data_IF_460605468119
#
_entry.id   IF_460605468119
#
_cell.length_a   1.000
_cell.length_b   1.000
_cell.length_c   1.000
_cell.angle_alpha   90.00
_cell.angle_beta   90.00
_cell.angle_gamma   90.00
#
_symmetry.space_group_name_H-M   'P 1'
#
loop_
_entity.id
_entity.type
_entity.pdbx_description
1 polymer ?
#
# COMPACT_ATOMS: atom_id res chain seq x y z
N UNK A 1 -62.45 9.96 -7.76
CA UNK A 1 -61.34 11.17 -8.32
C UNK A 1 -60.96 11.44 -6.66
N UNK A 2 -61.75 11.86 -5.95
CA UNK A 2 -61.20 11.76 -4.82
C UNK A 2 -60.35 10.81 -3.67
N UNK A 3 -60.59 9.70 -3.64
CA UNK A 3 -60.30 8.34 -3.27
C UNK A 3 -58.83 8.14 -3.73
N UNK A 4 -58.80 7.93 -4.73
CA UNK A 4 -57.13 7.73 -5.55
C UNK A 4 -56.50 8.90 -5.51
N UNK A 5 -56.56 10.37 -5.45
CA UNK A 5 -55.75 10.98 -4.90
C UNK A 5 -55.15 11.06 -3.99
N UNK A 6 -56.22 10.77 -2.05
CA UNK A 6 -55.55 10.49 -1.40
C UNK A 6 -54.52 9.81 -1.34
N UNK A 7 -54.85 8.44 -1.90
CA UNK A 7 -54.18 7.37 -1.92
C UNK A 7 -52.64 7.00 -2.15
N UNK A 8 -52.52 8.43 -3.41
CA UNK A 8 -51.56 8.56 -4.27
C UNK A 8 -50.62 9.67 -3.31
N UNK A 9 -51.42 10.19 -2.19
CA UNK A 9 -50.55 11.06 -1.31
C UNK A 9 -49.99 10.34 0.13
N UNK A 10 -50.65 9.54 0.06
CA UNK A 10 -49.97 8.74 1.04
C UNK A 10 -49.26 7.88 0.40
N UNK A 11 -48.78 7.75 -0.59
CA UNK A 11 -47.84 6.63 -1.24
C UNK A 11 -46.67 7.50 -1.45
N UNK A 12 -46.65 8.46 -1.45
CA UNK A 12 -45.86 9.26 -1.58
C UNK A 12 -45.07 10.00 -0.34
N UNK A 13 -45.93 10.37 0.86
CA UNK A 13 -45.33 10.38 2.05
C UNK A 13 -45.04 8.92 2.14
N UNK A 14 -45.39 8.11 2.28
CA UNK A 14 -44.83 6.33 2.63
C UNK A 14 -43.10 6.36 2.01
N UNK A 15 -42.79 7.14 0.65
CA UNK A 15 -41.85 7.03 0.04
C UNK A 15 -40.65 7.95 0.17
N UNK A 16 -41.08 9.15 0.56
CA UNK A 16 -40.83 10.31 1.17
C UNK A 16 -40.12 9.70 2.53
N UNK A 17 -40.45 9.01 3.39
CA UNK A 17 -40.35 8.63 4.96
C UNK A 17 -39.34 7.26 4.68
N UNK A 18 -39.54 6.23 3.71
CA UNK A 18 -38.29 5.52 3.63
C UNK A 18 -37.13 6.71 3.09
N UNK A 19 -37.41 7.09 2.23
CA UNK A 19 -35.54 7.56 1.92
C UNK A 19 -35.05 8.61 2.98
N UNK A 20 -35.89 9.18 3.72
CA UNK A 20 -35.42 10.09 4.95
C UNK A 20 -34.72 8.63 6.17
N UNK A 21 -35.47 7.38 6.31
CA UNK A 21 -34.31 6.25 6.90
C UNK A 21 -33.43 6.04 6.30
N UNK A 22 -33.23 5.88 4.93
CA UNK A 22 -32.17 5.88 4.04
C UNK A 22 -31.07 6.65 4.63
N UNK A 23 -31.67 7.77 4.44
CA UNK A 23 -30.63 9.20 4.72
C UNK A 23 -30.13 8.80 6.15
N UNK A 24 -30.35 8.56 7.13
CA UNK A 24 -30.46 8.81 8.69
C UNK A 24 -29.54 7.79 8.71
N UNK A 25 -29.61 6.37 7.59
CA UNK A 25 -28.62 5.33 8.05
C UNK A 25 -27.48 5.54 7.58
N UNK A 26 -27.51 6.53 6.51
CA UNK A 26 -26.18 7.02 5.97
C UNK A 26 -25.32 7.86 7.22
N UNK A 27 -26.18 8.89 7.77
CA UNK A 27 -25.37 9.39 8.78
C UNK A 27 -24.85 8.74 9.47
N UNK A 28 -25.54 7.74 10.15
CA UNK A 28 -25.00 6.84 11.34
C UNK A 28 -23.69 5.64 10.83
N UNK A 29 -23.84 5.49 9.43
CA UNK A 29 -23.18 4.54 8.68
C UNK A 29 -21.38 5.90 8.96
N UNK A 30 -21.89 7.16 8.63
CA UNK A 30 -20.38 7.93 8.78
C UNK A 30 -20.05 8.39 10.01
N UNK A 31 -20.84 8.33 10.83
CA UNK A 31 -20.55 8.44 12.08
C UNK A 31 -20.04 7.50 13.02
N UNK A 32 -20.39 6.21 12.94
CA UNK A 32 -20.14 5.27 13.26
C UNK A 32 -18.41 5.30 12.68
N UNK A 33 -17.91 5.53 11.32
CA UNK A 33 -16.65 5.52 10.78
C UNK A 33 -15.50 6.58 11.34
N UNK A 34 -16.70 7.89 11.58
CA UNK A 34 -15.92 8.78 12.16
C UNK A 34 -15.60 8.46 13.83
N UNK A 35 -16.47 7.86 14.57
CA UNK A 35 -16.28 7.36 15.83
C UNK A 35 -14.99 6.28 15.75
N UNK A 36 -14.98 5.53 14.95
CA UNK A 36 -13.71 4.56 14.49
C UNK A 36 -12.50 5.27 14.69
N UNK A 37 -12.50 6.19 13.54
CA UNK A 37 -11.28 6.85 13.14
C UNK A 37 -10.88 7.59 14.52
N UNK A 38 -11.75 8.29 15.51
CA UNK A 38 -11.04 8.90 16.39
C UNK A 38 -10.71 8.24 17.43
N UNK A 39 -11.21 6.54 17.61
CA UNK A 39 -10.81 5.85 18.63
C UNK A 39 -9.15 5.17 18.22
N UNK A 40 -9.17 4.85 16.89
CA UNK A 40 -7.95 5.01 16.24
C UNK A 40 -6.81 6.26 16.64
N UNK A 41 -7.12 7.00 16.48
CA UNK A 41 -6.39 7.76 16.75
C UNK A 41 -5.79 8.45 17.96
N UNK A 42 -7.15 8.01 19.03
CA UNK A 42 -6.61 8.31 20.50
C UNK A 42 -5.66 6.77 21.09
N UNK A 43 -6.01 6.06 20.26
CA UNK A 43 -4.61 4.70 20.79
C UNK A 43 -3.92 4.70 20.37
N UNK A 44 -3.77 5.51 18.67
CA UNK A 44 -2.27 5.28 17.98
C UNK A 44 -1.43 5.95 18.77
N UNK A 45 -1.57 7.51 19.23
CA UNK A 45 -0.86 8.45 20.18
C UNK A 45 -0.38 7.44 21.26
N UNK A 46 -0.77 6.54 22.04
CA UNK A 46 -0.29 6.44 23.39
C UNK A 46 0.41 5.31 23.20
N UNK A 47 -0.21 4.51 22.50
CA UNK A 47 0.57 2.90 22.29
C UNK A 47 1.41 3.03 21.26
N UNK A 48 0.62 3.14 19.65
CA UNK A 48 1.11 2.97 18.29
C UNK A 48 2.46 3.84 18.08
N UNK A 49 2.23 4.70 18.32
CA UNK A 49 3.19 6.10 17.69
C UNK A 49 4.70 5.65 18.32
N UNK A 50 5.39 5.21 19.30
CA UNK A 50 7.04 4.94 19.80
C UNK A 50 6.93 3.35 19.14
N UNK A 51 6.30 3.01 19.05
CA UNK A 51 6.59 1.60 18.02
C UNK A 51 6.72 1.73 16.57
N UNK A 52 6.14 2.89 16.25
CA UNK A 52 6.01 3.59 14.56
C UNK A 52 7.32 4.48 14.32
N UNK A 53 7.83 4.83 15.63
CA UNK A 53 9.00 6.00 16.04
C UNK A 53 10.50 4.96 15.73
N UNK A 54 10.20 3.78 15.81
CA UNK A 54 11.58 2.76 15.40
C UNK A 54 11.92 2.69 13.89
N UNK A 55 10.44 2.82 13.02
CA UNK A 55 10.90 3.10 12.13
C UNK A 55 11.65 4.07 11.58
N UNK A 56 11.67 5.22 11.82
CA UNK A 56 12.70 6.65 11.34
C UNK A 56 14.35 6.11 11.61
N UNK A 57 14.79 5.17 12.08
CA UNK A 57 15.84 5.29 13.20
C UNK A 57 16.50 3.76 12.66
N UNK A 58 15.69 3.20 11.33
CA UNK A 58 16.76 1.91 10.82
C UNK A 58 17.34 1.88 10.06
N UNK A 59 19.17 1.28 9.83
CA UNK A 59 19.23 1.57 8.63
C UNK A 59 19.11 0.53 7.91
N UNK A 60 18.99 0.71 6.65
CA UNK A 60 18.70 -0.41 5.62
C UNK A 60 20.08 -0.57 4.72
N UNK A 61 21.13 0.59 4.70
CA UNK A 61 22.76 0.30 4.35
C UNK A 61 23.40 -0.50 5.38
N UNK A 62 23.14 -1.72 5.07
CA UNK A 62 23.55 -2.84 5.80
C UNK A 62 24.86 -4.14 5.14
N UNK A 63 25.48 -4.23 5.99
CA UNK A 63 26.56 -5.80 5.71
C UNK A 63 25.82 -6.82 5.82
N UNK A 64 26.73 -8.38 6.03
CA UNK A 64 26.32 -9.29 6.58
C UNK A 64 25.84 -9.40 7.64
N UNK A 65 27.21 -8.40 8.57
CA UNK A 65 27.27 -8.64 9.82
C UNK A 65 25.59 -7.87 10.40
N UNK A 66 25.79 -7.00 9.91
CA UNK A 66 24.50 -5.60 10.17
C UNK A 66 23.24 -6.76 9.63
N UNK A 67 22.95 -7.26 8.91
CA UNK A 67 21.80 -8.88 8.65
C UNK A 67 21.73 -9.13 9.54
N UNK A 68 22.71 -9.83 9.94
CA UNK A 68 22.51 -11.13 10.91
C UNK A 68 22.09 -10.67 12.02
N UNK A 69 22.78 -9.44 12.84
CA UNK A 69 22.42 -9.21 13.74
C UNK A 69 20.48 -8.89 13.73
N UNK A 70 20.33 -8.31 12.51
CA UNK A 70 18.80 -8.01 12.43
C UNK A 70 18.23 -9.30 11.93
N UNK A 71 18.49 -10.66 11.93
CA UNK A 71 18.09 -11.55 12.15
C UNK A 71 18.01 -12.26 13.63
N UNK A 72 18.82 -11.68 14.36
CA UNK A 72 18.71 -11.76 16.04
C UNK A 72 17.86 -11.00 16.74
N UNK A 73 17.70 -9.47 16.26
CA UNK A 73 16.91 -8.23 16.74
C UNK A 73 16.18 -7.94 16.12
N UNK A 74 15.01 -8.25 15.69
CA UNK A 74 14.08 -7.86 14.98
C UNK A 74 14.36 -5.87 15.05
N UNK A 75 14.29 -4.92 13.71
CA UNK A 75 14.32 -3.39 13.84
C UNK A 75 13.46 -3.32 14.56
N UNK A 76 12.43 -3.80 14.30
CA UNK A 76 10.89 -3.18 13.68
C UNK A 76 9.55 -3.79 13.64
N UNK A 77 9.37 -4.60 12.91
CA UNK A 77 8.33 -5.19 12.47
C UNK A 77 8.05 -6.05 13.77
N UNK A 78 8.33 -6.55 14.41
CA UNK A 78 8.21 -7.81 15.42
C UNK A 78 7.50 -6.88 16.58
N UNK A 79 8.37 -6.03 16.80
CA UNK A 79 8.12 -5.07 18.08
C UNK A 79 6.21 -4.01 17.83
N UNK A 80 6.52 -4.02 16.47
CA UNK A 80 5.54 -3.18 16.36
C UNK A 80 3.97 -4.21 16.29
N UNK A 81 4.69 -5.19 15.64
CA UNK A 81 3.48 -6.81 15.68
C UNK A 81 2.92 -6.61 17.53
N UNK A 82 4.02 -7.03 17.73
CA UNK A 82 3.09 -7.17 19.48
C UNK A 82 2.24 -5.87 20.00
N UNK A 83 3.03 -4.56 19.78
CA UNK A 83 2.37 -3.62 20.30
C UNK A 83 0.79 -3.33 19.62
N UNK A 84 0.85 -3.71 18.20
CA UNK A 84 -0.54 -3.91 17.55
C UNK A 84 -1.75 -5.00 18.46
N UNK A 85 -1.07 -6.09 18.79
CA UNK A 85 -2.09 -7.17 19.08
C UNK A 85 -2.40 -7.27 20.13
N UNK A 86 -1.42 -6.46 21.16
CA UNK A 86 -2.36 -5.82 22.26
C UNK A 86 -3.03 -5.28 22.45
N UNK A 87 -3.13 -4.29 21.64
CA UNK A 87 -4.13 -3.02 21.33
C UNK A 87 -5.60 -4.02 20.55
N UNK A 88 -5.03 -4.55 19.06
CA UNK A 88 -6.37 -4.77 18.59
C UNK A 88 -7.53 -5.87 19.42
N UNK A 89 -6.02 -7.03 20.31
CA UNK A 89 -6.70 -7.90 21.23
C UNK A 89 -7.88 -6.90 22.34
N UNK A 90 -7.45 -5.91 22.81
CA UNK A 90 -8.19 -5.24 23.59
C UNK A 90 -9.44 -4.18 23.41
N UNK A 91 -9.08 -3.44 21.88
CA UNK A 91 -10.59 -3.46 21.08
C UNK A 91 -11.14 -4.16 20.76
N UNK A 92 -10.97 -5.65 20.30
CA UNK A 92 -11.83 -6.52 19.79
C UNK A 92 -13.06 -6.75 21.41
N UNK A 93 -12.16 -7.04 22.42
CA UNK A 93 -13.10 -7.18 23.79
C UNK A 93 -14.26 -6.06 23.92
N UNK A 94 -13.83 -4.66 23.00
CA UNK A 94 -15.37 -3.36 23.53
C UNK A 94 -16.17 -3.26 22.63
N UNK A 95 -15.24 -3.54 21.52
CA UNK A 95 -15.96 -3.18 19.85
C UNK A 95 -16.71 -3.96 18.92
N UNK A 96 -17.83 -4.23 18.30
CA UNK A 96 -18.30 -4.60 17.09
C UNK A 96 -17.25 -5.13 16.08
N UNK A 97 -17.05 -6.51 15.53
CA UNK A 97 -16.52 -6.68 14.25
C UNK A 97 -16.63 -5.77 13.05
N UNK A 98 -17.74 -5.08 13.10
CA UNK A 98 -17.95 -3.73 11.97
C UNK A 98 -16.57 -2.96 11.85
N UNK A 99 -17.16 -2.69 13.61
CA UNK A 99 -16.46 -1.49 14.07
C UNK A 99 -14.57 -1.78 14.01
N UNK A 100 -14.15 -3.05 14.59
CA UNK A 100 -12.92 -3.32 13.91
C UNK A 100 -12.28 -3.60 12.92
N UNK A 101 -13.10 -4.10 12.18
CA UNK A 101 -13.15 -4.22 10.70
C UNK A 101 -12.50 -2.25 10.34
N UNK A 102 -13.59 -1.81 10.30
CA UNK A 102 -12.94 -0.18 10.01
C UNK A 102 -11.62 0.35 10.70
N UNK A 103 -11.28 -0.41 12.01
CA UNK A 103 -10.24 0.11 12.39
C UNK A 103 -9.24 -0.51 11.85
N UNK A 104 -9.14 -1.37 11.29
CA UNK A 104 -7.82 -2.20 10.67
C UNK A 104 -7.78 -1.61 9.90
N UNK A 105 -8.80 -1.62 8.92
CA UNK A 105 -8.59 -0.62 7.62
C UNK A 105 -8.12 0.30 7.93
N UNK A 106 -8.12 1.22 8.42
CA UNK A 106 -7.44 2.35 8.64
C UNK A 106 -5.95 2.32 9.02
N UNK A 107 -5.54 1.68 9.96
CA UNK A 107 -4.53 1.36 10.29
C UNK A 107 -3.70 1.05 9.60
N UNK A 108 -4.14 -0.16 8.66
CA UNK A 108 -2.81 -0.76 7.45
C UNK A 108 -2.92 0.53 6.32
N UNK A 109 -4.09 1.17 6.09
CA UNK A 109 -3.86 2.30 5.62
C UNK A 109 -2.54 3.59 5.60
N UNK A 110 -2.96 3.54 6.75
CA UNK A 110 -1.88 4.73 8.11
C UNK A 110 -0.75 3.99 8.09
N UNK A 111 -0.50 3.02 8.23
CA UNK A 111 0.73 2.12 8.29
C UNK A 111 1.66 2.16 6.80
N UNK A 112 1.29 1.62 5.87
CA UNK A 112 1.29 1.77 4.65
C UNK A 112 1.90 2.61 4.17
N UNK A 113 1.30 4.04 4.00
CA UNK A 113 1.38 5.14 3.79
C UNK A 113 2.59 5.81 4.64
N UNK A 114 2.94 5.49 5.78
CA UNK A 114 4.01 5.72 6.46
C UNK A 114 5.00 4.92 6.04
N UNK A 115 4.91 3.77 5.85
CA UNK A 115 6.27 3.15 5.41
C UNK A 115 7.03 3.50 3.77
N UNK A 116 5.76 3.96 2.88
CA UNK A 116 6.05 4.46 1.46
C UNK A 116 6.28 5.81 1.88
N UNK A 117 6.34 7.11 2.47
CA UNK A 117 7.08 8.19 2.94
C UNK A 117 8.13 7.47 3.70
N UNK A 118 8.63 6.44 4.41
CA UNK A 118 9.60 6.06 4.69
C UNK A 118 10.98 5.99 3.71
N UNK A 119 10.43 5.48 2.48
CA UNK A 119 10.81 4.57 1.77
C UNK A 119 11.28 6.22 0.26
N UNK A 120 10.73 6.73 0.70
CA UNK A 120 10.29 8.05 -0.44
C UNK A 120 11.07 9.19 0.33
N UNK A 121 11.01 9.28 1.10
CA UNK A 121 11.48 10.53 2.05
C UNK A 121 13.38 10.14 1.74
N UNK A 122 13.25 8.90 2.03
CA UNK A 122 15.37 8.61 2.32
C UNK A 122 15.86 9.04 0.82
N UNK A 123 15.13 9.75 -0.17
CA UNK A 123 15.72 10.04 -1.31
C UNK A 123 15.50 11.86 -1.89
N UNK A 124 14.61 12.54 -0.55
CA UNK A 124 14.88 13.77 -0.30
C UNK A 124 15.54 15.12 0.29
N UNK A 125 16.63 14.10 1.35
CA UNK A 125 17.24 14.79 1.87
C UNK A 125 18.83 15.46 1.19
N UNK A 126 18.92 15.23 -0.30
CA UNK A 126 19.95 15.30 -1.25
C UNK A 126 20.40 16.61 -1.75
N UNK A 127 18.77 17.66 -1.74
CA UNK A 127 19.32 18.95 -3.14
C UNK A 127 19.73 19.76 -2.45
N UNK A 128 20.17 20.34 -1.14
CA UNK A 128 20.43 21.26 -0.57
C UNK A 128 21.65 21.42 0.16
N UNK A 129 21.50 20.35 1.03
CA UNK A 129 22.80 20.53 2.67
C UNK A 129 23.83 19.41 2.80
N UNK A 130 24.99 19.40 1.82
CA UNK A 130 25.78 19.15 2.66
C UNK A 130 26.43 18.60 3.66
N UNK A 131 26.17 17.62 4.61
CA UNK A 131 26.04 16.58 5.72
C UNK A 131 25.56 16.33 6.46
N UNK A 132 24.13 15.73 5.68
CA UNK A 132 23.15 14.75 6.63
C UNK A 132 23.33 13.19 5.80
N UNK A 133 23.37 12.37 6.62
CA UNK A 133 22.70 10.81 6.31
C UNK A 133 21.99 10.59 5.29
N UNK A 134 22.45 10.04 3.76
CA UNK A 134 21.84 9.48 3.22
C UNK A 134 21.13 7.92 3.52
N UNK A 135 19.63 8.04 3.77
CA UNK A 135 19.38 6.82 3.78
C UNK A 135 19.23 5.91 2.25
N UNK A 136 20.53 4.81 2.51
CA UNK A 136 20.46 4.13 1.17
C UNK A 136 20.11 2.73 1.34
N UNK A 137 19.76 1.78 0.87
CA UNK A 137 19.81 0.72 0.53
C UNK A 137 20.84 -0.17 0.29
N UNK A 138 21.11 -1.07 0.89
CA UNK A 138 22.36 -1.90 0.32
C UNK A 138 20.89 -3.17 -0.40
N UNK A 139 21.61 -4.44 -0.97
CA UNK A 139 21.12 -5.36 -1.49
C UNK A 139 20.29 -5.90 0.02
N UNK A 140 20.72 -6.50 1.37
CA UNK A 140 20.40 -7.27 2.41
C UNK A 140 19.46 -6.19 3.04
N UNK A 141 19.69 -5.03 3.02
CA UNK A 141 18.57 -4.34 3.41
C UNK A 141 17.44 -3.89 2.62
N UNK A 142 17.39 -4.04 1.46
CA UNK A 142 16.69 -4.33 0.59
C UNK A 142 15.62 -5.43 0.90
N UNK A 143 16.25 -6.96 1.36
CA UNK A 143 15.73 -8.00 1.53
C UNK A 143 15.27 -7.97 3.01
N UNK A 144 15.75 -7.49 4.04
CA UNK A 144 15.04 -7.44 5.05
C UNK A 144 13.79 -6.59 5.17
N UNK A 145 13.42 -5.16 4.38
CA UNK A 145 12.72 -4.76 4.57
C UNK A 145 11.76 -5.32 3.51
N UNK A 146 11.61 -5.83 2.38
CA UNK A 146 11.15 -6.88 2.27
C UNK A 146 10.46 -7.91 3.21
N UNK A 147 11.57 -8.53 3.70
CA UNK A 147 10.79 -9.29 5.02
C UNK A 147 9.81 -8.73 5.73
N UNK A 148 10.15 -7.44 6.57
CA UNK A 148 9.57 -6.58 7.09
C UNK A 148 7.93 -6.48 6.84
N UNK A 149 7.84 -5.83 5.24
CA UNK A 149 6.47 -5.74 4.72
C UNK A 149 6.07 -7.28 4.59
N UNK A 150 6.59 -8.43 4.42
CA UNK A 150 5.78 -9.62 4.53
C UNK A 150 5.20 -10.14 5.93
N UNK A 151 5.92 -9.84 6.82
CA UNK A 151 5.52 -9.75 8.16
C UNK A 151 4.26 -9.11 8.78
N UNK A 152 4.28 -8.00 8.65
CA UNK A 152 3.20 -7.15 9.00
C UNK A 152 2.11 -7.52 7.72
N UNK A 153 2.46 -7.37 6.70
CA UNK A 153 0.86 -8.34 5.53
C UNK A 153 0.37 -9.53 6.52
N UNK A 154 1.18 -10.80 6.21
CA UNK A 154 0.64 -11.77 7.05
C UNK A 154 -0.01 -11.31 8.58
N UNK A 155 0.91 -10.33 9.72
CA UNK A 155 0.27 -10.35 10.73
C UNK A 155 -1.52 -9.95 10.21
N UNK A 156 -1.67 -8.57 9.44
CA UNK A 156 -2.87 -8.23 9.40
C UNK A 156 -3.92 -9.14 8.63
N UNK A 157 -3.47 -9.69 7.72
CA UNK A 157 -4.02 -10.81 7.04
C UNK A 157 -4.28 -12.02 7.92
N UNK A 158 -3.99 -12.20 9.33
CA UNK A 158 -4.47 -13.10 10.08
C UNK A 158 -5.51 -13.43 11.25
N UNK A 159 -5.63 -11.38 10.79
CA UNK A 159 -6.42 -11.03 12.11
C UNK A 159 -7.84 -9.99 11.12
N UNK A 160 -7.71 -10.41 9.49
CA UNK A 160 -8.93 -9.71 9.47
C UNK A 160 -9.11 -10.51 8.54
N UNK A 161 -10.84 -10.37 7.77
CA UNK A 161 -11.44 -11.24 6.76
C UNK A 161 -11.11 -9.86 5.13
N UNK A 162 -10.20 -8.61 5.60
CA UNK A 162 -10.76 -7.85 4.50
C UNK A 162 -9.43 -7.97 3.44
N UNK A 163 -9.45 -7.59 2.31
CA UNK A 163 -8.47 -7.99 1.43
C UNK A 163 -7.30 -6.65 1.77
N UNK A 164 -6.47 -7.39 2.85
CA UNK A 164 -5.19 -6.19 3.45
C UNK A 164 -3.97 -6.53 2.05
N UNK A 165 -3.75 -7.52 1.30
CA UNK A 165 -3.04 -7.39 0.29
C UNK A 165 -3.24 -6.27 -0.81
N UNK A 166 -4.16 -6.02 -0.78
CA UNK A 166 -4.52 -5.02 -1.52
C UNK A 166 -3.61 -3.19 -1.19
N UNK A 167 -4.33 -3.30 0.05
CA UNK A 167 -3.43 -2.10 0.91
C UNK A 167 -2.15 -2.53 0.77
N UNK A 168 -1.23 -3.33 0.50
CA UNK A 168 0.02 -3.18 0.60
C UNK A 168 0.44 -3.49 -0.85
N UNK A 169 0.20 -3.02 -1.89
CA UNK A 169 0.79 -3.88 -3.31
C UNK A 169 1.13 -2.71 -3.45
N UNK A 170 1.52 -1.28 -3.12
CA UNK A 170 2.39 -0.52 -3.33
C UNK A 170 3.47 -0.65 -2.81
N UNK A 171 3.93 -1.33 -1.97
CA UNK A 171 5.28 -1.35 -0.54
C UNK A 171 5.67 -2.38 -1.06
N UNK A 172 4.95 -3.39 -1.90
CA UNK A 172 5.38 -5.08 -2.56
C UNK A 172 5.77 -4.28 -4.18
N UNK A 173 5.34 -3.32 -4.71
CA UNK A 173 6.22 -2.84 -6.02
C UNK A 173 7.47 -1.96 -5.43
N UNK A 174 7.29 -1.03 -4.36
CA UNK A 174 8.64 -0.63 -3.82
C UNK A 174 10.03 -1.84 -3.66
N UNK A 175 9.05 -2.77 -2.78
CA UNK A 175 10.13 -4.06 -2.45
C UNK A 175 10.84 -4.61 -3.65
N UNK A 176 9.76 -4.49 -4.71
CA UNK A 176 10.89 -5.02 -5.75
C UNK A 176 11.49 -4.38 -6.46
N UNK A 177 11.48 -3.25 -6.58
CA UNK A 177 12.30 -2.24 -7.01
C UNK A 177 13.66 -1.96 -6.41
N UNK A 178 13.45 -1.83 -5.14
CA UNK A 178 14.56 -2.03 -4.01
C UNK A 178 15.61 -3.32 -4.46
N UNK A 179 14.82 -4.30 -4.43
CA UNK A 179 15.13 -5.53 -4.65
C UNK A 179 16.62 -5.96 -5.61
N UNK A 180 16.04 -4.93 -6.74
CA UNK A 180 16.72 -5.04 -8.17
C UNK A 180 18.29 -5.08 -7.73
N UNK A 181 19.02 -6.26 -8.74
CA UNK A 181 20.72 -6.65 -8.81
C UNK A 181 21.03 -5.34 -9.94
N UNK A 182 20.12 -5.40 -11.18
CA UNK A 182 20.90 -4.24 -12.64
C UNK A 182 19.44 -3.42 -12.60
N UNK A 183 20.02 -2.63 -13.54
CA UNK A 183 19.01 -1.26 -14.53
C UNK A 183 18.53 -2.68 -15.49
N UNK A 184 19.08 -3.79 -16.15
CA UNK A 184 18.42 -4.14 -16.87
C UNK A 184 17.34 -5.33 -16.64
N UNK A 185 17.45 -6.07 -15.58
CA UNK A 185 16.42 -6.15 -14.97
C UNK A 185 15.17 -5.76 -14.48
N UNK A 186 15.10 -4.42 -14.53
CA UNK A 186 13.70 -3.72 -14.31
C UNK A 186 13.29 -3.51 -15.98
N UNK A 187 13.99 -3.71 -16.79
CA UNK A 187 13.72 -3.52 -18.49
C UNK A 187 13.55 -4.94 -18.48
N UNK A 188 13.34 -5.95 -18.03
CA UNK A 188 13.17 -7.15 -18.54
C UNK A 188 11.82 -7.46 -17.48
N UNK A 189 11.51 -7.03 -16.06
CA UNK A 189 10.56 -7.20 -15.40
C UNK A 189 9.45 -6.16 -16.28
N UNK A 190 9.31 -5.05 -16.77
CA UNK A 190 8.10 -4.22 -17.84
C UNK A 190 8.54 -4.69 -19.10
N UNK A 191 9.11 -4.93 -20.15
CA UNK A 191 9.11 -5.68 -21.40
C UNK A 191 8.33 -7.12 -21.51
N UNK A 192 8.53 -7.49 -20.48
CA UNK A 192 7.59 -9.10 -20.15
C UNK A 192 6.17 -8.81 -19.86
N UNK A 193 5.56 -7.85 -19.75
CA UNK A 193 4.24 -7.45 -19.61
C UNK A 193 3.70 -6.77 -20.32
N UNK A 194 4.89 -6.04 -21.56
CA UNK A 194 4.12 -6.10 -22.32
C UNK A 194 3.39 -7.44 -23.62
N UNK A 195 4.40 -8.11 -23.37
CA UNK A 195 4.41 -9.13 -24.64
C UNK A 195 2.90 -10.24 -24.05
N UNK A 196 3.07 -10.12 -22.49
CA UNK A 196 1.81 -10.86 -22.69
C UNK A 196 0.66 -10.72 -23.23
N UNK A 197 -0.06 -9.22 -23.45
CA UNK A 197 -1.36 -8.98 -24.25
C UNK A 197 -1.57 -9.58 -25.71
N UNK A 198 0.05 -9.66 -26.49
CA UNK A 198 0.08 -10.11 -27.62
C UNK A 198 0.20 -11.43 -28.22
N UNK A 199 0.17 -12.60 -26.74
CA UNK A 199 0.21 -14.00 -27.25
C UNK A 199 -1.09 -14.89 -26.21
N UNK A 200 -1.52 -14.80 -26.51
CA UNK A 200 -2.71 -16.00 -25.81
C UNK A 200 -3.69 -16.73 -26.42
N UNK A 201 -2.64 -17.41 -27.44
CA UNK A 201 -2.69 -18.63 -28.26
C UNK A 201 -2.30 -19.89 -27.26
N UNK A 202 -3.38 -20.42 -26.66
CA UNK A 202 -3.49 -22.00 -25.99
C UNK A 202 -2.15 -22.28 -24.60
N UNK A 203 -3.04 -22.53 -23.62
CA UNK A 203 -2.43 -23.60 -22.50
C UNK A 203 -1.09 -23.96 -21.86
N UNK A 204 -1.49 -23.50 -20.49
CA UNK A 204 -0.88 -24.09 -19.58
C UNK A 204 -1.72 -23.54 -17.97
N UNK A 205 -1.90 -24.51 -17.06
CA UNK A 205 -2.64 -24.90 -16.25
C UNK A 205 -2.51 -24.66 -14.64
N UNK A 206 -1.13 -23.97 -14.19
CA UNK A 206 -1.01 -23.85 -13.10
C UNK A 206 -0.35 -22.71 -12.92
N UNK A 207 -0.30 -21.70 -11.57
CA UNK A 207 -0.13 -20.60 -11.24
C UNK A 207 -0.10 -19.64 -11.80
N UNK A 208 -1.70 -18.70 -12.18
CA UNK A 208 -1.78 -17.45 -12.56
C UNK A 208 -2.45 -16.85 -11.32
N UNK A 209 -1.30 -16.11 -11.02
CA UNK A 209 -2.13 -14.81 -9.99
C UNK A 209 -0.72 -13.68 -9.85
N UNK A 210 -0.15 -13.35 -10.65
CA UNK A 210 0.51 -12.41 -10.78
C UNK A 210 0.79 -11.79 -12.46
N UNK A 211 0.14 -11.59 -12.79
CA UNK A 211 0.15 -11.43 -14.74
C UNK A 211 -0.95 -9.84 -14.49
N UNK A 212 -0.39 -9.00 -14.25
CA UNK A 212 -0.48 -7.52 -14.68
C UNK A 212 -0.15 -6.45 -13.53
N UNK A 213 1.12 -5.64 -13.46
CA UNK A 213 1.29 -4.65 -13.31
C UNK A 213 2.59 -3.67 -13.97
N UNK A 214 1.98 -3.05 -14.72
CA UNK A 214 2.33 -1.51 -14.60
C UNK A 214 2.79 -0.98 -13.14
N UNK A 215 3.72 -0.65 -12.82
CA UNK A 215 3.86 -0.63 -11.03
C UNK A 215 2.96 0.26 -10.90
N UNK A 216 2.44 0.75 -9.90
CA UNK A 216 1.54 1.42 -8.89
C UNK A 216 2.32 2.47 -8.55
N UNK A 217 3.32 3.10 -8.86
CA UNK A 217 4.87 4.27 -8.70
C UNK A 217 4.62 5.20 -10.23
N UNK A 218 4.40 6.52 -9.69
CA UNK A 218 5.06 7.07 -10.62
C UNK A 218 6.69 7.25 -11.00
N UNK A 219 7.01 7.57 -12.36
CA UNK A 219 8.19 8.12 -12.83
C UNK A 219 9.38 8.53 -11.66
N UNK A 220 8.59 9.80 -10.87
CA UNK A 220 9.23 10.49 -9.86
C UNK A 220 9.75 9.28 -8.93
N UNK A 221 8.90 8.40 -8.24
CA UNK A 221 9.47 7.87 -6.88
C UNK A 221 10.09 6.54 -7.72
N UNK A 222 9.57 5.43 -8.99
CA UNK A 222 10.69 4.89 -9.02
C UNK A 222 11.99 5.40 -9.75
N UNK A 223 12.39 6.69 -9.88
CA UNK A 223 14.01 7.58 -10.19
C UNK A 223 14.23 7.35 -8.66
N UNK A 224 13.36 8.23 -7.37
CA UNK A 224 13.92 7.82 -6.28
C UNK A 224 14.19 7.12 -5.82
N UNK A 225 13.17 6.04 -5.52
CA UNK A 225 13.73 4.60 -5.01
C UNK A 225 15.20 3.51 -6.12
N UNK A 226 15.49 3.93 -7.19
CA UNK A 226 16.49 3.23 -7.66
C UNK A 226 17.82 4.22 -7.35
N UNK A 227 17.52 5.67 -7.18
CA UNK A 227 18.41 6.55 -6.27
C UNK A 227 18.61 6.08 -5.36
N UNK A 228 18.26 5.56 -4.65
CA UNK A 228 18.50 5.15 -2.82
C UNK A 228 19.08 3.37 -3.49
N UNK A 229 19.09 3.03 -4.06
CA UNK A 229 19.75 1.52 -4.12
C UNK A 229 21.63 2.15 -4.75
N UNK A 230 21.64 3.55 -5.30
CA UNK A 230 22.72 3.79 -5.80
C UNK A 230 23.22 3.62 -7.08
N UNK A 231 22.19 3.62 -8.21
CA UNK A 231 21.96 2.93 -9.05
C UNK A 231 22.81 4.46 -9.72
N UNK A 232 23.44 4.80 -11.07
CA UNK A 232 24.24 5.36 -11.63
C UNK A 232 22.61 6.89 -12.39
N UNK A 233 22.67 7.89 -11.55
CA UNK A 233 21.93 8.85 -12.28
C UNK A 233 21.43 9.05 -13.62
N UNK A 234 23.04 8.78 -14.61
CA UNK A 234 22.52 8.88 -15.95
C UNK A 234 22.05 7.46 -16.97
N UNK A 235 22.01 6.48 -15.85
CA UNK A 235 21.51 5.12 -16.44
C UNK A 235 19.97 4.88 -16.13
N UNK A 236 19.55 5.78 -15.10
CA UNK A 236 18.31 5.70 -14.35
C UNK A 236 17.35 6.65 -15.19
N UNK A 237 18.18 7.92 -15.78
CA UNK A 237 17.44 8.97 -16.57
C UNK A 237 17.41 8.10 -18.48
N UNK A 238 18.42 7.48 -18.72
CA UNK A 238 18.42 6.70 -20.01
C UNK A 238 17.15 5.82 -19.92
N UNK A 239 16.75 4.74 -18.92
CA UNK A 239 16.01 3.89 -18.53
C UNK A 239 14.35 4.74 -18.36
N UNK A 240 14.32 5.28 -17.67
CA UNK A 240 13.23 6.13 -17.35
C UNK A 240 13.13 7.17 -18.97
N UNK A 241 13.17 7.01 -19.56
CA UNK A 241 13.04 7.64 -20.77
C UNK A 241 12.20 6.87 -21.80
N UNK A 242 12.53 5.68 -21.69
CA UNK A 242 12.61 4.54 -22.77
C UNK A 242 11.24 3.44 -22.05
N UNK A 243 11.12 3.86 -20.38
CA UNK A 243 10.00 3.76 -20.26
C UNK A 243 8.86 4.00 -20.61
N UNK A 244 8.81 6.05 -21.06
CA UNK A 244 7.76 6.19 -21.68
C UNK A 244 7.30 6.49 -22.88
N UNK A 245 7.86 5.65 -23.65
CA UNK A 245 7.28 5.12 -25.27
C UNK A 245 6.62 4.19 -24.94
N UNK A 246 7.10 3.24 -24.58
CA UNK A 246 6.47 1.64 -24.00
C UNK A 246 5.00 2.31 -23.00
N UNK A 247 5.16 3.20 -22.47
CA UNK A 247 3.55 3.22 -22.05
C UNK A 247 2.73 4.37 -22.51
N UNK A 248 2.98 5.23 -23.46
CA UNK A 248 2.39 5.78 -24.65
C UNK A 248 1.98 4.69 -25.21
N UNK A 249 2.90 4.71 -25.69
CA UNK A 249 1.94 2.87 -27.28
C UNK A 249 0.99 2.33 -26.30
N UNK A 250 1.08 1.42 -25.22
CA UNK A 250 0.38 0.71 -24.78
C UNK A 250 -0.48 1.24 -24.29
N UNK A 251 -1.14 2.71 -23.70
CA UNK A 251 -2.27 3.35 -23.56
C UNK A 251 -3.06 3.73 -24.39
N UNK A 252 -2.21 3.96 -25.62
CA UNK A 252 -2.95 4.28 -26.89
C UNK A 252 -3.48 3.06 -27.42
N UNK A 253 -3.37 2.07 -27.22
CA UNK A 253 -3.66 0.84 -28.40
C UNK A 253 -4.73 0.25 -27.57
N UNK A 254 -4.64 0.23 -25.90
CA UNK A 254 -6.29 0.01 -25.08
C UNK A 254 -7.14 0.99 -25.63
N UNK A 255 -6.93 2.12 -25.74
CA UNK A 255 -7.95 3.29 -25.73
C UNK A 255 -8.63 2.94 -27.62
N UNK A 256 -7.81 2.29 -28.10
CA UNK A 256 -7.90 2.23 -29.64
C UNK A 256 -9.04 0.88 -29.63
N UNK A 257 -9.21 -0.21 -29.07
CA UNK A 257 -9.58 -1.01 -28.87
C UNK A 257 -11.07 -1.27 -27.54
N UNK A 258 -11.42 0.10 -27.28
CA UNK A 258 -12.31 0.39 -26.23
C UNK A 258 -13.27 0.94 -26.97
N UNK A 259 -13.43 1.51 -28.23
CA UNK A 259 -14.87 2.17 -28.92
C UNK A 259 -15.61 0.78 -29.64
N UNK A 260 -16.74 0.80 -29.57
CA UNK A 260 -17.60 -0.16 -30.02
C UNK A 260 -17.87 -0.29 -31.87
#
# INVERSE_FOLDING_TARGET
SATTVDTHDKREMFLNTIQQLDQVRSDFDELTHLGCKMCLHQVKIQYLSPALAGLDNINYDIDEDGYNDYQINDPFAQHFINETDIVIRFLTLILTQSCMNIIIALLVDQLTTRMEKFVLSSSHKEWYNEGEFHHYFSMLGAIQFDQDIRRLLNYFTSISDLPIRRKFSRLLDMCTLLSLESLDEFHDLYSSTATTNSSSGMLHHQQQQQSSSSFRLSKDEIKKILFIRRFPKHEIDALLRDYHYSNNYTRNNTIITSLP
#
